data_IF_515333994408
#
_entry.id   IF_515333994408
#
_cell.length_a   1.000
_cell.length_b   1.000
_cell.length_c   1.000
_cell.angle_alpha   90.00
_cell.angle_beta   90.00
_cell.angle_gamma   90.00
#
_symmetry.space_group_name_H-M   'P 1'
#
loop_
_entity.id
_entity.type
_entity.pdbx_description
1 polymer ?
#
# COMPACT_ATOMS: atom_id res chain seq x y z
N UNK A 1 34.61 22.75 -21.27
CA UNK A 1 34.19 22.01 -21.33
C UNK A 1 32.24 21.54 -21.12
N UNK A 2 31.30 21.85 -21.59
CA UNK A 2 30.06 22.00 -21.18
C UNK A 2 28.99 20.53 -20.20
N UNK A 3 28.93 20.89 -18.85
CA UNK A 3 28.38 19.88 -17.80
C UNK A 3 27.35 18.98 -19.12
N UNK A 4 26.98 18.14 -18.62
CA UNK A 4 26.16 16.89 -19.57
C UNK A 4 24.49 17.71 -19.39
N UNK A 5 24.44 18.47 -18.11
CA UNK A 5 22.60 19.41 -18.76
C UNK A 5 23.07 20.13 -19.31
N UNK A 6 24.06 21.34 -19.75
CA UNK A 6 24.09 22.55 -20.57
C UNK A 6 23.92 21.74 -21.89
N UNK A 7 24.84 20.66 -22.44
CA UNK A 7 24.32 20.04 -24.02
C UNK A 7 23.00 19.01 -23.73
N UNK A 8 22.44 18.64 -23.03
CA UNK A 8 21.17 18.61 -23.05
C UNK A 8 20.42 19.38 -23.16
N UNK A 9 20.09 20.68 -22.60
CA UNK A 9 19.69 21.54 -22.96
C UNK A 9 19.59 22.71 -24.32
N UNK A 10 21.03 22.99 -24.54
CA UNK A 10 21.46 23.25 -26.04
C UNK A 10 20.64 22.51 -27.42
N UNK A 11 20.83 20.72 -26.97
CA UNK A 11 20.35 20.06 -27.99
C UNK A 11 19.24 19.90 -27.98
N UNK A 12 18.15 20.34 -26.79
CA UNK A 12 17.01 20.01 -26.89
C UNK A 12 16.45 18.29 -26.72
N UNK A 13 17.45 17.85 -25.83
CA UNK A 13 16.92 16.43 -26.02
C UNK A 13 16.15 16.08 -24.93
N UNK A 14 16.06 17.18 -24.17
CA UNK A 14 14.59 17.28 -23.40
C UNK A 14 13.28 16.95 -23.91
N UNK A 15 12.69 17.32 -25.34
CA UNK A 15 12.02 17.10 -26.23
C UNK A 15 11.59 15.57 -26.63
N UNK A 16 12.57 14.89 -26.38
CA UNK A 16 12.27 13.42 -26.55
C UNK A 16 12.20 13.08 -25.32
N UNK A 17 12.33 13.03 -24.14
CA UNK A 17 12.50 12.52 -22.60
C UNK A 17 10.94 13.29 -21.80
N UNK A 18 10.02 11.73 -22.66
CA UNK A 18 8.58 11.71 -21.89
C UNK A 18 9.06 11.11 -20.10
N UNK A 19 8.61 11.92 -19.38
CA UNK A 19 8.20 11.41 -17.98
C UNK A 19 7.31 10.85 -18.17
N UNK A 20 7.19 9.44 -17.27
CA UNK A 20 6.26 8.12 -17.06
C UNK A 20 5.99 8.00 -15.99
N UNK A 21 5.02 8.45 -15.54
CA UNK A 21 4.60 7.85 -13.63
C UNK A 21 3.62 6.85 -13.74
N UNK A 22 3.74 6.18 -12.50
CA UNK A 22 3.11 4.96 -12.44
C UNK A 22 1.75 5.38 -11.07
N UNK A 23 0.44 5.63 -12.25
CA UNK A 23 -0.38 6.26 -11.40
C UNK A 23 -2.10 5.23 -11.54
N UNK A 24 -2.64 5.68 -11.16
CA UNK A 24 -3.96 5.79 -11.25
C UNK A 24 -5.15 6.67 -11.71
N UNK A 25 -5.06 7.61 -12.77
CA UNK A 25 -6.26 8.36 -13.52
C UNK A 25 -7.70 7.63 -13.41
N UNK A 26 -8.53 9.15 -13.17
CA UNK A 26 -9.72 8.84 -13.36
C UNK A 26 -10.53 9.42 -13.25
N UNK A 27 -11.04 10.37 -14.66
CA UNK A 27 -12.57 11.19 -14.67
C UNK A 27 -13.22 11.18 -14.25
N UNK A 28 -14.25 11.66 -13.25
CA UNK A 28 -15.94 11.30 -13.27
C UNK A 28 -16.31 11.83 -14.77
N UNK A 29 -17.60 11.49 -14.46
CA UNK A 29 -19.06 11.81 -15.32
C UNK A 29 -19.29 13.38 -14.30
N UNK A 30 -19.97 14.27 -15.28
CA UNK A 30 -20.36 15.30 -14.52
C UNK A 30 -21.70 14.79 -13.39
N UNK A 31 -20.94 15.56 -12.04
CA UNK A 31 -21.85 15.29 -10.64
C UNK A 31 -22.74 17.18 -10.62
N UNK A 32 -23.72 16.64 -10.57
CA UNK A 32 -24.55 17.95 -9.73
C UNK A 32 -25.00 17.55 -8.22
N UNK A 33 -24.01 18.64 -7.24
CA UNK A 33 -24.88 18.92 -5.96
C UNK A 33 -25.10 19.97 -5.79
N UNK A 34 -26.95 20.16 -5.23
CA UNK A 34 -27.78 21.50 -6.02
C UNK A 34 -27.46 22.04 -7.05
N UNK A 35 -27.00 22.96 -7.14
CA UNK A 35 -26.54 24.35 -8.06
C UNK A 35 -25.60 24.35 -8.79
N UNK A 36 -24.40 22.96 -8.04
CA UNK A 36 -22.93 23.14 -8.70
C UNK A 36 -23.21 21.90 -9.57
N UNK A 37 -22.29 22.11 -10.58
CA UNK A 37 -22.22 20.89 -11.77
C UNK A 37 -20.31 21.47 -11.58
N UNK A 38 -19.75 20.09 -11.70
CA UNK A 38 -18.63 19.58 -11.72
C UNK A 38 -18.73 18.36 -12.39
N UNK A 39 -17.08 17.85 -12.70
CA UNK A 39 -16.21 16.84 -12.85
C UNK A 39 -15.41 16.50 -11.40
N UNK A 40 -14.70 15.11 -11.32
CA UNK A 40 -13.79 14.95 -10.80
C UNK A 40 -12.78 14.21 -11.09
N UNK A 41 -11.38 15.02 -11.34
CA UNK A 41 -10.32 13.93 -11.60
C UNK A 41 -9.52 13.60 -10.82
N UNK A 42 -9.23 12.14 -10.15
CA UNK A 42 -8.53 11.68 -9.35
C UNK A 42 -7.33 10.83 -9.97
N UNK A 43 -6.52 11.66 -9.24
CA UNK A 43 -5.01 10.96 -9.51
C UNK A 43 -4.32 10.38 -8.17
N UNK A 44 -3.78 8.84 -8.52
CA UNK A 44 -2.66 8.82 -7.52
C UNK A 44 -1.59 8.19 -7.89
N UNK A 45 -0.82 8.89 -7.91
CA UNK A 45 1.31 8.68 -8.12
C UNK A 45 1.73 8.32 -7.36
N UNK A 46 2.63 7.09 -7.58
CA UNK A 46 3.54 6.60 -6.53
C UNK A 46 4.88 6.68 -6.32
N UNK A 47 5.60 7.20 -5.41
CA UNK A 47 7.19 7.65 -5.83
C UNK A 47 7.71 6.57 -6.35
N UNK A 48 8.68 6.74 -6.80
CA UNK A 48 10.10 5.58 -7.61
C UNK A 48 11.04 6.01 -6.60
N UNK A 49 11.44 6.81 -5.51
CA UNK A 49 11.93 7.01 -4.59
C UNK A 49 12.72 5.79 -3.76
N UNK A 50 11.48 5.18 -3.22
CA UNK A 50 11.61 3.96 -2.34
C UNK A 50 10.59 2.83 -2.53
N UNK A 51 10.43 2.43 -4.36
CA UNK A 51 9.46 1.70 -4.63
C UNK A 51 9.57 0.32 -4.00
N UNK A 52 9.18 -0.87 -3.87
CA UNK A 52 8.91 -2.07 -3.94
C UNK A 52 7.54 -2.82 -3.24
N UNK A 53 7.53 -4.12 -3.08
CA UNK A 53 6.42 -4.64 -2.81
C UNK A 53 6.23 -4.64 -1.49
N UNK A 54 4.71 -5.44 -1.15
CA UNK A 54 5.10 -5.48 0.07
C UNK A 54 5.40 -6.18 1.34
N UNK A 55 6.01 -7.02 0.88
CA UNK A 55 7.18 -8.04 2.14
C UNK A 55 9.10 -7.94 1.64
N UNK A 56 8.52 -7.07 0.56
CA UNK A 56 10.05 -6.98 -0.02
C UNK A 56 10.90 -5.23 0.45
N UNK A 57 10.03 -4.77 0.27
CA UNK A 57 10.78 -3.05 1.01
C UNK A 57 9.64 -2.54 1.95
N UNK A 58 10.51 -2.12 3.16
CA UNK A 58 9.27 -1.13 3.80
C UNK A 58 10.34 -0.04 4.67
N UNK A 59 10.12 0.67 5.56
CA UNK A 59 10.05 1.46 6.31
C UNK A 59 10.78 2.56 5.68
N UNK A 60 12.35 3.57 5.84
CA UNK A 60 12.17 4.51 5.39
C UNK A 60 13.97 3.87 4.92
N UNK A 61 14.50 4.72 4.25
CA UNK A 61 15.92 4.65 4.10
C UNK A 61 16.71 6.40 4.64
N UNK A 62 18.16 6.05 4.47
CA UNK A 62 19.26 6.97 5.07
C UNK A 62 18.86 8.26 4.42
N UNK A 63 18.15 8.00 3.18
CA UNK A 63 18.04 9.39 2.37
C UNK A 63 16.51 10.13 2.98
N UNK A 64 15.75 9.36 3.71
CA UNK A 64 14.72 10.07 4.00
C UNK A 64 13.64 9.49 3.12
N UNK A 65 13.62 8.63 1.82
CA UNK A 65 12.67 8.48 1.22
C UNK A 65 12.18 7.21 1.91
N UNK A 66 10.23 7.10 2.06
CA UNK A 66 9.69 5.92 2.57
C UNK A 66 8.85 4.77 1.47
N UNK A 67 9.10 3.61 1.92
CA UNK A 67 8.55 2.39 1.11
C UNK A 67 6.95 2.95 0.88
N UNK A 68 6.68 2.64 -0.33
CA UNK A 68 5.33 2.91 -0.54
C UNK A 68 4.62 3.90 -0.40
N UNK A 69 5.33 5.10 -0.90
CA UNK A 69 4.61 6.84 -0.89
C UNK A 69 4.18 6.86 -2.19
N UNK A 70 2.72 7.15 -1.59
CA UNK A 70 1.45 7.52 -2.59
C UNK A 70 0.88 8.57 -2.58
N UNK A 71 0.60 10.07 -3.48
CA UNK A 71 -0.05 11.21 -3.22
C UNK A 71 -1.06 11.09 -4.20
N UNK A 72 -1.99 10.90 -3.34
CA UNK A 72 -3.57 11.11 -4.08
C UNK A 72 -4.31 12.85 -4.20
N UNK A 73 -4.37 13.12 -5.02
CA UNK A 73 -4.91 14.11 -5.42
C UNK A 73 -6.19 14.19 -6.51
N UNK A 74 -7.39 14.72 -5.65
CA UNK A 74 -8.57 15.20 -6.11
C UNK A 74 -8.95 16.53 -6.60
N UNK A 75 -9.27 16.75 -7.96
CA UNK A 75 -9.40 17.68 -8.58
C UNK A 75 -10.64 18.29 -8.74
N UNK A 76 -11.94 18.87 -8.12
CA UNK A 76 -13.26 19.70 -9.01
C UNK A 76 -12.91 20.38 -10.16
N UNK A 77 -13.32 19.88 -11.10
CA UNK A 77 -13.51 21.08 -12.35
C UNK A 77 -14.81 21.32 -12.34
N UNK A 78 -14.97 22.60 -12.58
CA UNK A 78 -16.40 23.57 -12.01
C UNK A 78 -16.67 23.70 -13.48
N UNK A 79 -17.95 24.07 -13.90
CA UNK A 79 -18.38 24.45 -15.21
C UNK A 79 -18.29 25.50 -15.19
N UNK A 80 -18.03 26.64 -14.51
CA UNK A 80 -17.80 27.86 -14.33
C UNK A 80 -16.08 28.13 -14.85
N UNK A 81 -15.51 27.58 -14.64
CA UNK A 81 -14.37 27.59 -14.72
C UNK A 81 -13.22 27.73 -13.68
N UNK A 82 -13.96 27.34 -12.64
CA UNK A 82 -13.67 27.27 -11.36
C UNK A 82 -12.82 26.02 -10.88
N UNK A 83 -11.52 25.85 -10.32
CA UNK A 83 -11.15 24.90 -9.81
C UNK A 83 -10.20 24.43 -8.66
N UNK A 84 -10.75 23.14 -8.18
CA UNK A 84 -10.11 22.91 -6.62
C UNK A 84 -9.75 21.93 -6.60
N UNK A 85 -8.03 21.61 -5.73
CA UNK A 85 -7.57 20.75 -5.79
C UNK A 85 -7.32 20.39 -4.03
N UNK A 86 -7.12 18.94 -3.95
CA UNK A 86 -6.82 18.43 -2.78
C UNK A 86 -5.86 17.47 -2.68
N UNK A 87 -4.81 17.90 -1.40
CA UNK A 87 -3.43 16.74 -2.21
C UNK A 87 -3.74 15.67 -0.72
N UNK A 88 -4.21 14.45 -0.39
CA UNK A 88 -2.95 13.93 0.93
C UNK A 88 -2.09 12.56 0.94
N UNK A 89 -1.48 12.21 1.36
CA UNK A 89 -0.32 11.05 1.35
C UNK A 89 -0.21 10.04 2.34
N UNK A 90 0.03 9.11 1.80
CA UNK A 90 0.12 8.20 2.53
C UNK A 90 1.33 7.36 2.17
N UNK A 91 2.13 6.77 3.09
CA UNK A 91 3.31 5.78 3.03
C UNK A 91 3.64 4.77 4.12
N UNK A 92 4.69 3.92 4.08
CA UNK A 92 5.53 3.35 4.84
C UNK A 92 5.69 4.02 6.45
N UNK A 93 5.72 3.70 7.50
CA UNK A 93 5.61 4.21 8.82
C UNK A 93 7.15 4.32 8.79
N UNK A 94 7.71 5.82 8.81
CA UNK A 94 9.06 6.73 9.00
C UNK A 94 10.14 6.37 9.66
N UNK A 95 10.07 4.87 10.07
CA UNK A 95 11.15 3.95 10.77
C UNK A 95 12.04 3.24 9.64
N UNK A 96 13.17 2.46 10.32
CA UNK A 96 13.74 1.49 9.75
C UNK A 96 13.21 -0.02 10.47
N UNK A 97 12.28 -0.27 9.15
CA UNK A 97 11.83 -1.81 9.71
C UNK A 97 11.34 -2.72 8.40
N UNK A 98 11.37 -3.49 9.15
CA UNK A 98 11.60 -5.23 7.78
C UNK A 98 10.54 -6.13 8.51
N UNK A 99 10.14 -6.41 7.29
CA UNK A 99 8.92 -7.82 7.89
C UNK A 99 9.09 -8.79 6.52
N UNK A 100 10.33 -10.00 6.36
CA UNK A 100 11.01 -10.52 5.60
C UNK A 100 9.51 -11.72 5.35
N UNK A 101 9.82 -11.94 3.87
CA UNK A 101 8.83 -13.04 3.74
C UNK A 101 8.93 -14.28 4.26
N UNK A 102 8.40 -14.83 4.49
CA UNK A 102 8.04 -16.44 4.88
C UNK A 102 7.11 -17.12 4.34
N UNK A 103 6.85 -18.52 4.43
CA UNK A 103 5.65 -19.27 4.20
C UNK A 103 4.70 -18.97 5.39
N UNK A 104 4.92 -18.34 6.58
CA UNK A 104 4.07 -17.57 7.20
C UNK A 104 3.17 -16.86 7.26
N UNK A 105 1.85 -16.87 7.40
CA UNK A 105 0.64 -16.20 6.69
C UNK A 105 0.88 -14.89 7.31
N UNK A 106 1.20 -14.32 8.41
CA UNK A 106 1.70 -13.18 9.16
C UNK A 106 3.36 -13.51 9.07
N UNK A 107 3.96 -12.44 8.09
CA UNK A 107 4.78 -12.42 8.62
C UNK A 107 5.65 -11.46 10.01
N UNK A 108 7.16 -11.87 10.62
CA UNK A 108 6.68 -11.38 11.72
C UNK A 108 7.29 -10.04 11.44
N UNK A 109 7.37 -8.76 12.08
CA UNK A 109 8.07 -7.68 12.19
C UNK A 109 8.99 -7.13 13.29
N UNK A 110 10.36 -6.70 12.33
CA UNK A 110 11.16 -6.29 13.05
C UNK A 110 11.86 -4.44 12.84
N UNK A 111 12.26 -4.05 13.65
CA UNK A 111 12.31 -2.57 13.87
C UNK A 111 13.80 -3.08 14.31
N UNK A 112 14.89 -1.81 13.49
CA UNK A 112 16.46 -1.99 13.50
C UNK A 112 16.74 -1.69 14.81
N UNK A 113 16.07 -0.79 15.94
CA UNK A 113 16.78 -0.32 17.36
C UNK A 113 17.91 0.78 17.31
N UNK A 114 17.47 1.17 16.28
CA UNK A 114 19.02 2.41 16.27
C UNK A 114 18.17 4.19 16.05
N UNK A 115 17.88 4.39 17.28
CA UNK A 115 17.05 5.45 17.48
C UNK A 115 17.43 6.96 16.61
N UNK A 116 19.08 6.59 16.85
CA UNK A 116 19.82 8.00 16.61
C UNK A 116 19.43 8.41 14.73
N UNK A 117 19.61 6.85 14.25
CA UNK A 117 19.71 6.49 12.54
C UNK A 117 18.07 6.92 12.36
N UNK A 118 16.97 6.27 12.89
CA UNK A 118 15.69 6.63 12.28
C UNK A 118 15.26 8.23 12.98
N UNK A 119 15.48 8.78 13.69
CA UNK A 119 15.70 10.48 14.08
C UNK A 119 16.17 10.87 12.78
N UNK A 120 17.67 10.54 12.67
CA UNK A 120 18.14 11.26 11.35
C UNK A 120 17.52 11.18 9.97
N UNK A 121 16.79 10.06 9.64
CA UNK A 121 16.60 9.72 8.79
C UNK A 121 15.02 10.84 8.26
N UNK A 122 14.04 10.24 9.74
CA UNK A 122 12.98 11.33 10.07
C UNK A 122 12.83 12.82 9.65
N UNK A 123 14.13 13.07 10.21
CA UNK A 123 14.25 14.91 9.70
C UNK A 123 14.49 15.28 8.65
N UNK A 124 15.29 14.33 7.88
CA UNK A 124 15.16 14.27 6.35
C UNK A 124 14.02 14.29 5.40
N UNK A 125 13.63 13.11 5.89
CA UNK A 125 11.80 12.93 5.50
C UNK A 125 10.69 13.97 6.14
N UNK A 126 11.03 14.31 7.06
CA UNK A 126 10.25 15.94 7.69
C UNK A 126 10.35 17.08 6.45
N UNK A 127 11.78 16.83 6.58
CA UNK A 127 12.11 18.55 5.90
C UNK A 127 11.35 18.11 4.59
N UNK A 128 11.89 17.46 3.31
CA UNK A 128 10.82 17.01 2.48
C UNK A 128 9.91 17.05 2.42
N UNK A 129 9.11 16.73 2.91
CA UNK A 129 7.58 16.95 3.46
C UNK A 129 7.02 18.08 3.78
N UNK A 130 7.80 18.80 4.42
CA UNK A 130 7.52 20.03 4.78
C UNK A 130 8.03 21.60 3.60
N UNK A 131 8.96 21.05 2.72
CA UNK A 131 8.99 21.84 1.60
C UNK A 131 8.34 21.46 0.63
N UNK A 132 7.66 19.95 0.52
CA UNK A 132 6.29 19.64 -0.50
C UNK A 132 5.01 20.31 -0.44
N UNK A 133 4.75 20.68 0.90
CA UNK A 133 2.99 20.20 1.33
C UNK A 133 2.91 21.57 2.56
N UNK A 134 3.81 22.10 2.89
CA UNK A 134 3.99 22.73 4.31
C UNK A 134 3.30 22.03 5.46
N UNK A 135 2.30 22.16 6.14
CA UNK A 135 2.58 21.17 7.62
C UNK A 135 1.98 19.87 7.06
N UNK A 136 2.42 19.21 8.19
CA UNK A 136 2.52 17.56 8.32
C UNK A 136 1.47 17.53 9.86
N UNK A 137 0.22 16.32 9.65
CA UNK A 137 -0.46 15.62 9.88
C UNK A 137 -0.16 14.52 9.77
N UNK A 138 0.49 13.42 10.35
CA UNK A 138 0.85 12.01 10.57
C UNK A 138 -0.31 11.04 11.01
N UNK A 139 -1.05 11.06 10.54
CA UNK A 139 -2.05 9.66 11.00
C UNK A 139 -1.56 8.24 11.00
N UNK A 140 -1.46 7.75 12.12
CA UNK A 140 -1.34 6.43 12.53
C UNK A 140 -2.17 5.39 12.66
N UNK A 141 -2.47 4.38 11.94
CA UNK A 141 -3.30 3.40 11.64
C UNK A 141 -2.57 2.28 13.08
N UNK A 142 -1.56 2.22 12.98
CA UNK A 142 -1.12 0.77 13.55
C UNK A 142 -1.88 0.80 14.77
N UNK A 143 -2.08 -0.95 15.31
CA UNK A 143 -2.27 -1.36 16.22
C UNK A 143 -1.31 -1.39 17.27
N UNK A 144 -2.14 -1.13 18.73
CA UNK A 144 -1.51 -0.76 19.67
C UNK A 144 -1.28 -2.43 20.95
N UNK A 145 -1.08 -3.31 19.34
CA UNK A 145 -0.87 -4.81 20.01
C UNK A 145 0.51 -5.75 19.39
N UNK A 146 0.74 -6.27 20.37
CA UNK A 146 1.83 -7.83 19.61
C UNK A 146 3.51 -6.60 18.88
N UNK A 147 3.75 -7.08 18.05
CA UNK A 147 4.94 -6.41 17.18
C UNK A 147 4.62 -4.94 16.25
N UNK A 148 3.21 -4.48 16.35
CA UNK A 148 2.92 -3.36 15.65
C UNK A 148 2.75 -2.06 16.85
N UNK A 149 2.74 -2.57 18.08
CA UNK A 149 2.83 -1.66 19.53
C UNK A 149 4.39 -1.41 19.38
N UNK A 150 5.22 -2.51 19.22
CA UNK A 150 6.87 -1.82 18.93
C UNK A 150 6.84 -0.77 18.37
N UNK A 151 6.32 -0.97 16.64
CA UNK A 151 6.72 -0.41 15.95
C UNK A 151 6.12 1.00 15.55
N UNK A 152 4.99 1.31 16.57
CA UNK A 152 3.92 2.57 16.72
C UNK A 152 4.72 3.48 17.50
N UNK A 153 5.33 2.37 18.43
CA UNK A 153 6.20 3.41 20.15
C UNK A 153 7.63 3.86 19.23
N UNK A 154 8.46 3.41 18.50
CA UNK A 154 9.31 3.56 17.74
C UNK A 154 8.68 4.77 16.72
N UNK A 155 8.05 5.05 16.16
CA UNK A 155 7.38 6.11 15.32
C UNK A 155 7.19 6.64 16.56
N UNK A 156 6.37 7.07 17.75
CA UNK A 156 6.18 7.83 18.47
C UNK A 156 7.28 8.15 18.87
N UNK A 157 8.11 7.50 19.46
CA UNK A 157 9.46 8.51 19.88
C UNK A 157 10.07 9.03 18.83
N UNK A 158 10.44 8.41 17.96
CA UNK A 158 11.58 9.31 16.68
C UNK A 158 11.13 10.39 16.19
N UNK A 159 9.57 10.81 16.37
CA UNK A 159 8.61 12.33 15.85
C UNK A 159 9.21 12.83 17.32
N UNK A 160 9.03 12.05 17.97
CA UNK A 160 9.17 13.32 19.62
C UNK A 160 10.61 13.70 19.54
N UNK A 161 11.51 12.88 19.40
CA UNK A 161 12.85 13.37 19.37
C UNK A 161 13.41 14.05 18.00
N UNK A 162 12.77 14.31 17.16
CA UNK A 162 13.23 14.92 16.21
C UNK A 162 12.51 15.95 16.50
N UNK A 163 11.64 16.60 16.90
CA UNK A 163 10.61 17.82 17.30
C UNK A 163 11.58 18.79 18.44
N UNK A 164 11.91 17.53 19.43
CA UNK A 164 12.52 18.43 20.76
C UNK A 164 13.72 18.70 19.58
N UNK A 165 14.78 18.27 18.95
CA UNK A 165 15.58 18.37 18.17
C UNK A 165 15.81 20.03 17.48
N UNK A 166 14.64 19.87 16.80
CA UNK A 166 14.28 20.82 15.59
C UNK A 166 13.10 21.36 16.13
N UNK A 167 12.88 22.94 16.23
CA UNK A 167 11.94 23.91 16.48
C UNK A 167 11.04 23.80 15.09
N UNK A 168 11.40 23.16 13.54
CA UNK A 168 11.05 24.10 12.45
C UNK A 168 9.98 22.64 12.55
N UNK A 169 10.81 21.06 12.86
CA UNK A 169 9.70 20.31 13.26
C UNK A 169 8.63 20.11 14.04
N UNK A 170 8.79 20.83 15.21
CA UNK A 170 7.95 20.65 16.33
C UNK A 170 6.82 21.76 16.23
N UNK A 171 7.02 22.42 15.24
CA UNK A 171 5.55 23.57 14.60
C UNK A 171 4.98 23.47 13.46
N UNK A 172 5.68 22.72 12.44
CA UNK A 172 5.10 21.87 11.34
C UNK A 172 4.60 20.24 11.04
N UNK A 173 4.72 20.00 12.39
CA UNK A 173 4.91 17.99 11.90
C UNK A 173 3.92 17.32 13.45
N UNK A 174 3.16 16.89 13.18
CA UNK A 174 1.81 16.54 14.17
C UNK A 174 2.06 15.46 13.92
N UNK A 175 2.25 14.26 14.97
CA UNK A 175 1.46 12.75 15.07
C UNK A 175 0.43 12.66 15.94
N UNK A 176 -0.68 11.72 15.33
CA UNK A 176 -1.81 11.58 15.89
C UNK A 176 -2.14 9.59 15.64
N UNK A 177 -1.88 8.92 16.97
CA UNK A 177 -1.81 7.62 16.69
C UNK A 177 -2.92 6.78 16.91
N UNK A 178 -3.69 6.47 16.31
CA UNK A 178 -5.25 5.98 15.99
C UNK A 178 -5.62 4.48 16.05
N UNK A 179 -5.41 3.89 16.89
CA UNK A 179 -5.69 2.34 16.81
C UNK A 179 -6.87 1.84 16.18
N UNK A 180 -6.67 1.59 14.86
CA UNK A 180 -8.02 1.18 13.85
C UNK A 180 -8.65 0.31 14.00
N UNK A 181 -7.99 -0.91 14.06
CA UNK A 181 -8.37 -2.08 14.95
C UNK A 181 -9.34 -2.73 15.77
N UNK A 182 -8.58 -1.45 16.99
CA UNK A 182 -9.45 -1.34 17.91
C UNK A 182 -10.86 -0.44 18.47
N UNK A 183 -10.70 0.69 17.69
CA UNK A 183 -11.75 1.30 17.38
C UNK A 183 -12.80 0.95 16.54
N UNK A 184 -12.39 0.16 15.28
CA UNK A 184 -13.47 -0.19 14.18
C UNK A 184 -13.56 -1.57 14.57
N UNK A 185 -13.39 -2.02 15.33
CA UNK A 185 -13.73 -3.55 15.59
C UNK A 185 -15.29 -3.84 15.12
N UNK A 186 -15.72 -4.69 14.51
CA UNK A 186 -16.93 -5.59 14.83
C UNK A 186 -18.06 -4.62 14.13
N UNK A 187 -17.42 -3.81 12.84
CA UNK A 187 -17.84 -2.67 11.98
C UNK A 187 -18.23 -1.62 13.03
N UNK A 188 -17.65 -1.13 13.57
CA UNK A 188 -17.98 -0.12 14.32
C UNK A 188 -17.35 1.09 14.10
N UNK A 189 -17.74 1.32 12.45
CA UNK A 189 -17.20 2.47 11.70
C UNK A 189 -17.73 3.68 12.47
N UNK A 190 -18.50 4.17 12.94
CA UNK A 190 -18.87 5.36 13.71
C UNK A 190 -17.33 6.30 14.79
N UNK A 191 -17.05 4.96 14.91
CA UNK A 191 -15.67 5.77 15.87
C UNK A 191 -14.64 6.08 15.33
N UNK A 192 -14.63 6.10 13.99
CA UNK A 192 -13.81 7.27 12.83
C UNK A 192 -14.28 8.56 13.34
N UNK A 193 -15.95 8.67 13.62
CA UNK A 193 -15.82 10.24 13.73
C UNK A 193 -14.65 10.87 15.04
N UNK A 194 -14.43 9.62 16.19
CA UNK A 194 -13.33 10.04 17.10
C UNK A 194 -11.88 10.56 16.39
N UNK A 195 -11.60 10.16 15.19
CA UNK A 195 -10.26 10.46 14.54
C UNK A 195 -10.65 11.98 13.83
N UNK A 196 -11.67 11.76 12.99
CA UNK A 196 -11.90 13.19 12.41
C UNK A 196 -11.74 14.48 13.57
N UNK A 197 -12.60 14.28 14.61
CA UNK A 197 -12.64 15.66 15.73
C UNK A 197 -11.37 15.47 16.34
N UNK A 198 -10.34 15.06 16.12
CA UNK A 198 -9.49 15.04 16.57
C UNK A 198 -8.18 16.27 15.96
N UNK A 199 -8.35 16.07 14.73
CA UNK A 199 -7.54 16.35 13.59
C UNK A 199 -8.47 17.40 12.72
N UNK A 200 -9.71 17.96 13.17
CA UNK A 200 -10.82 18.92 11.96
C UNK A 200 -9.68 19.71 12.17
N UNK A 201 -9.50 20.46 12.84
CA UNK A 201 -9.10 21.73 13.38
C UNK A 201 -7.18 21.93 12.32
N UNK A 202 -6.76 20.75 12.45
CA UNK A 202 -5.00 20.75 11.80
C UNK A 202 -5.67 20.96 10.31
N UNK A 203 -7.31 19.97 10.40
CA UNK A 203 -7.48 19.70 7.98
C UNK A 203 -8.26 20.86 8.05
N UNK A 204 -8.62 21.87 8.90
CA UNK A 204 -9.18 23.00 8.39
C UNK A 204 -7.96 24.24 7.80
N UNK A 205 -7.51 23.99 9.07
CA UNK A 205 -5.97 25.41 8.64
C UNK A 205 -5.34 24.77 7.24
N UNK A 206 -5.07 23.63 6.95
CA UNK A 206 -4.36 23.00 5.54
C UNK A 206 -4.95 23.45 4.45
N UNK A 207 -6.62 23.30 4.87
CA UNK A 207 -7.20 23.90 3.98
C UNK A 207 -7.13 23.14 2.06
N UNK A 208 -7.46 23.79 1.02
CA UNK A 208 -7.07 22.82 -0.24
C UNK A 208 -6.84 24.04 -1.11
N UNK A 209 -6.08 23.56 -2.53
CA UNK A 209 -6.00 24.55 -3.63
C UNK A 209 -7.70 25.16 -4.44
N UNK A 210 -7.71 26.64 -4.52
CA UNK A 210 -8.79 27.13 -5.23
C UNK A 210 -7.98 28.35 -6.19
N UNK A 211 -8.67 28.22 -7.63
CA UNK A 211 -8.23 28.73 -8.73
C UNK A 211 -9.70 29.23 -8.79
N UNK A 212 -9.97 30.46 -9.23
CA UNK A 212 -11.54 31.48 -9.86
C UNK A 212 -11.41 30.66 -11.02
N UNK A 213 -12.21 30.81 -11.76
CA UNK A 213 -12.67 31.00 -13.00
C UNK A 213 -11.83 31.90 -14.19
N UNK A 214 -11.17 33.08 -13.36
CA UNK A 214 -10.51 34.09 -14.28
C UNK A 214 -9.36 33.52 -13.89
N UNK A 215 -8.95 32.47 -13.31
CA UNK A 215 -6.96 31.38 -13.49
C UNK A 215 -6.76 32.50 -12.05
N UNK A 216 -7.05 33.30 -11.69
CA UNK A 216 -6.98 33.99 -10.16
C UNK A 216 -6.77 32.17 -9.31
N UNK A 217 -5.79 32.35 -8.55
CA UNK A 217 -4.91 31.63 -7.49
C UNK A 217 -5.76 32.53 -5.75
N UNK A 218 -7.03 31.83 -5.55
CA UNK A 218 -7.83 32.54 -4.12
C UNK A 218 -7.13 31.43 -3.22
N UNK A 219 -6.70 30.46 -2.79
CA UNK A 219 -6.38 29.36 -1.86
C UNK A 219 -5.38 28.76 -2.43
N UNK A 220 -3.90 28.17 -1.43
CA UNK A 220 -3.06 27.32 -1.66
C UNK A 220 -3.36 26.25 -0.54
N UNK A 221 -3.38 24.98 -0.59
CA UNK A 221 -3.24 24.37 0.58
C UNK A 221 -1.49 24.40 1.17
N UNK A 222 -1.81 24.34 2.64
CA UNK A 222 -0.79 25.09 3.98
C UNK A 222 -0.35 24.46 3.99
N UNK A 223 -1.25 22.40 4.25
CA UNK A 223 -0.69 21.17 4.75
C UNK A 223 -0.96 19.90 4.26
N UNK A 224 -0.55 18.63 4.48
CA UNK A 224 -0.88 17.75 4.30
C UNK A 224 -1.62 16.61 5.36
N UNK A 225 -2.64 15.81 4.91
CA UNK A 225 -2.73 14.42 5.80
C UNK A 225 -1.69 13.59 5.51
N UNK A 226 -0.95 12.75 6.17
CA UNK A 226 -0.07 12.00 5.72
C UNK A 226 -0.98 10.16 6.41
N UNK A 227 -1.26 9.79 5.62
CA UNK A 227 -1.93 8.14 6.57
C UNK A 227 -0.86 7.33 6.33
N UNK A 228 -0.08 6.68 7.75
CA UNK A 228 0.59 5.57 7.58
C UNK A 228 -0.02 3.95 7.98
N UNK A 229 0.54 3.21 7.03
CA UNK A 229 0.14 1.72 8.32
C UNK A 229 0.84 0.83 7.92
N UNK A 230 0.77 -0.26 8.90
CA UNK A 230 1.76 -1.44 8.46
C UNK A 230 1.55 -1.87 7.07
N UNK A 231 0.49 -1.86 6.18
CA UNK A 231 0.04 -2.59 5.01
C UNK A 231 0.01 -1.40 4.23
N UNK A 232 -0.74 -0.37 4.61
CA UNK A 232 -0.75 0.90 3.62
C UNK A 232 -1.80 0.33 2.32
N UNK A 233 -2.55 -0.36 2.66
CA UNK A 233 -3.63 -1.13 1.59
C UNK A 233 -5.29 -0.29 1.92
N UNK A 234 -5.74 -1.63 2.56
CA UNK A 234 -6.92 -1.40 3.28
C UNK A 234 -7.27 -0.59 4.14
N UNK A 235 -7.00 -0.34 5.21
CA UNK A 235 -6.86 0.68 6.66
C UNK A 235 -6.83 1.83 5.59
N UNK A 236 -5.99 2.64 5.28
CA UNK A 236 -5.34 3.88 4.96
C UNK A 236 -6.32 4.37 3.54
N UNK A 237 -6.99 3.39 2.86
CA UNK A 237 -7.75 4.16 2.19
C UNK A 237 -9.19 4.55 2.40
N UNK A 238 -9.34 3.82 2.86
CA UNK A 238 -10.58 4.00 4.08
C UNK A 238 -10.71 5.39 4.87
N UNK A 239 -9.40 5.51 5.29
CA UNK A 239 -9.16 7.05 6.25
C UNK A 239 -8.90 7.47 5.39
N UNK A 240 -8.50 7.85 4.13
CA UNK A 240 -7.98 8.89 3.14
C UNK A 240 -9.39 9.11 2.26
N UNK A 241 -10.09 8.19 2.43
CA UNK A 241 -11.85 8.72 1.46
C UNK A 241 -12.02 9.60 2.74
N UNK A 242 -12.24 9.00 3.81
CA UNK A 242 -12.98 10.12 4.82
C UNK A 242 -12.43 11.56 4.41
N UNK A 243 -11.23 11.89 4.90
CA UNK A 243 -10.76 12.97 4.23
C UNK A 243 -10.72 13.61 3.27
N UNK A 244 -10.82 13.05 1.98
CA UNK A 244 -11.51 13.53 0.55
C UNK A 244 -12.49 13.53 0.49
N UNK A 245 -13.71 12.73 0.94
CA UNK A 245 -15.33 13.38 1.18
C UNK A 245 -14.98 14.71 1.96
N UNK A 246 -14.67 14.67 3.30
CA UNK A 246 -14.76 16.40 3.82
C UNK A 246 -13.82 17.37 2.88
N UNK A 247 -12.97 16.70 2.37
CA UNK A 247 -12.37 18.22 1.50
C UNK A 247 -13.51 18.62 0.55
N UNK A 248 -14.19 17.66 -0.37
CA UNK A 248 -14.83 17.89 -1.45
C UNK A 248 -16.65 18.69 -0.78
N UNK A 249 -16.77 18.35 0.53
CA UNK A 249 -17.84 19.01 1.05
C UNK A 249 -17.50 20.67 1.18
N UNK A 250 -16.37 20.64 1.64
CA UNK A 250 -15.93 21.78 1.89
C UNK A 250 -15.67 23.12 0.45
N UNK A 251 -15.31 22.09 -0.65
CA UNK A 251 -14.97 22.44 -1.86
C UNK A 251 -15.86 22.80 -2.65
N UNK A 252 -17.00 22.24 -2.04
CA UNK A 252 -18.50 22.90 -2.88
C UNK A 252 -19.33 23.53 -1.87
N UNK A 253 -18.67 24.31 -0.59
CA UNK A 253 -19.40 25.14 0.30
C UNK A 253 -20.55 24.69 1.21
N UNK A 254 -20.68 22.63 0.93
CA UNK A 254 -21.45 22.16 1.61
C UNK A 254 -21.59 21.89 2.99
N UNK A 255 -20.71 22.72 4.08
CA UNK A 255 -20.69 22.55 5.57
C UNK A 255 -21.54 21.67 6.25
N UNK A 256 -23.20 22.41 6.01
CA UNK A 256 -23.67 21.31 6.90
C UNK A 256 -23.56 19.62 6.62
N UNK A 257 -23.32 19.24 5.14
CA UNK A 257 -23.16 17.73 5.27
C UNK A 257 -21.86 17.42 6.13
N UNK A 258 -21.26 17.95 6.99
CA UNK A 258 -20.08 17.70 7.43
C UNK A 258 -20.54 17.16 8.60
N UNK A 259 -22.11 18.18 9.35
CA UNK A 259 -21.86 17.53 11.38
C UNK A 259 -22.87 16.44 11.02
N UNK A 260 -23.02 15.46 9.80
CA UNK A 260 -23.19 14.00 10.14
C UNK A 260 -22.63 13.00 9.76
N UNK A 261 -22.93 11.99 9.74
CA UNK A 261 -22.57 10.76 9.65
C UNK A 261 -21.19 10.96 8.25
N UNK A 262 -19.57 10.51 9.16
CA UNK A 262 -18.11 10.82 8.58
C UNK A 262 -18.08 9.71 7.41
N UNK A 263 -18.87 9.16 7.32
CA UNK A 263 -19.18 7.81 6.27
C UNK A 263 -19.97 7.68 5.12
N UNK A 264 -20.48 8.64 4.61
CA UNK A 264 -21.97 9.32 3.85
C UNK A 264 -21.61 11.02 3.74
N UNK A 265 -22.36 11.43 2.81
CA UNK A 265 -22.51 12.41 2.17
C UNK A 265 -24.29 12.82 2.20
N UNK A 266 -25.20 13.35 2.46
CA UNK A 266 -26.70 13.40 1.81
C UNK A 266 -26.92 13.65 0.33
N UNK A 267 -25.78 13.85 -0.29
CA UNK A 267 -26.04 13.77 -2.04
C UNK A 267 -25.95 12.33 -2.11
N UNK A 268 -27.15 11.35 -2.37
CA UNK A 268 -26.71 9.98 -3.20
C UNK A 268 -26.02 9.93 -4.41
N UNK A 269 -26.55 10.83 -5.19
CA UNK A 269 -25.70 10.42 -6.60
C UNK A 269 -23.90 10.46 -6.77
N UNK A 270 -23.73 12.14 -6.04
CA UNK A 270 -22.27 12.26 -5.61
C UNK A 270 -21.80 10.86 -5.21
N UNK A 271 -22.78 10.15 -3.66
CA UNK A 271 -21.89 9.06 -3.05
C UNK A 271 -21.56 8.32 -3.77
N UNK A 272 -22.37 7.77 -4.28
CA UNK A 272 -22.55 6.42 -5.22
C UNK A 272 -21.35 6.46 -5.79
N UNK A 273 -20.70 7.79 -7.31
CA UNK A 273 -19.50 7.80 -7.78
C UNK A 273 -18.53 7.99 -6.88
N UNK A 274 -18.62 8.44 -5.80
CA UNK A 274 -17.48 8.94 -5.17
C UNK A 274 -16.89 7.79 -4.26
N UNK A 275 -17.83 6.69 -4.03
CA UNK A 275 -17.85 5.17 -3.05
C UNK A 275 -17.05 3.90 -4.66
N UNK A 276 -17.56 4.53 -5.78
CA UNK A 276 -17.31 3.90 -6.83
C UNK A 276 -15.30 3.96 -7.25
N UNK A 277 -15.52 5.34 -7.41
CA UNK A 277 -13.94 6.04 -7.85
C UNK A 277 -12.70 5.83 -6.62
N UNK A 278 -13.28 5.76 -5.12
CA UNK A 278 -12.56 5.48 -4.21
C UNK A 278 -12.32 3.59 -4.15
N UNK A 279 -13.22 3.19 -4.70
CA UNK A 279 -13.30 1.66 -4.91
C UNK A 279 -11.83 0.95 -5.82
N UNK A 280 -12.02 2.06 -7.14
CA UNK A 280 -11.47 1.85 -7.97
C UNK A 280 -9.92 2.56 -7.90
N UNK A 281 -9.66 2.93 -7.19
CA UNK A 281 -8.32 3.97 -6.62
C UNK A 281 -7.75 2.87 -5.99
N UNK A 282 -8.55 2.09 -4.91
CA UNK A 282 -8.18 1.29 -4.09
C UNK A 282 -7.15 -0.25 -4.72
N UNK A 283 -8.04 -0.22 -5.75
CA UNK A 283 -8.10 -1.90 -6.26
C UNK A 283 -6.68 -1.39 -7.47
N UNK A 284 -6.42 -0.38 -8.11
CA UNK A 284 -5.70 0.11 -8.62
C UNK A 284 -3.75 -0.10 -7.91
N UNK A 285 -4.73 0.91 -6.60
CA UNK A 285 -2.94 0.89 -5.95
C UNK A 285 -2.95 -0.34 -5.31
N UNK A 286 -3.45 -1.42 -4.97
CA UNK A 286 -3.44 -2.50 -4.34
C UNK A 286 -2.74 -3.43 -5.56
N UNK A 287 -2.97 -3.23 -6.68
CA UNK A 287 -2.67 -3.53 -7.77
C UNK A 287 -0.79 -3.46 -7.91
N UNK A 288 -0.98 -2.29 -7.82
CA UNK A 288 0.81 -2.27 -8.15
C UNK A 288 1.42 -2.04 -6.63
N UNK A 289 0.69 -2.63 -5.86
CA UNK A 289 1.76 -3.11 -4.72
C UNK A 289 2.06 -4.36 -4.04
N UNK A 290 0.70 -4.67 -4.12
CA UNK A 290 0.81 -6.49 -3.92
C UNK A 290 0.10 -7.89 -4.47
N UNK A 291 -0.26 -6.70 -6.11
CA UNK A 291 -0.51 -7.82 -7.46
C UNK A 291 -1.67 -8.14 -7.92
N UNK A 292 -2.46 -7.50 -6.71
CA UNK A 292 -3.96 -8.14 -6.92
C UNK A 292 -4.74 -7.04 -6.92
N UNK A 293 -6.77 -7.20 -6.63
CA UNK A 293 -7.72 -6.10 -6.32
C UNK A 293 -7.15 -5.35 -4.59
N UNK A 294 -8.14 -5.41 -4.39
CA UNK A 294 -7.84 -4.17 -2.79
C UNK A 294 -9.12 -5.27 -2.23
N UNK A 295 -8.58 -5.82 -0.65
CA UNK A 295 -9.59 -6.09 0.05
C UNK A 295 -10.68 -4.92 0.75
N UNK A 296 -11.85 -5.89 1.04
CA UNK A 296 -13.15 -5.08 1.39
C UNK A 296 -13.61 -3.83 0.08
N UNK A 297 -13.32 -4.06 -0.78
CA UNK A 297 -13.68 -3.21 -1.64
C UNK A 297 -14.78 -2.72 -1.79
N UNK A 298 -16.03 -4.14 -1.38
CA UNK A 298 -17.12 -3.65 -1.46
C UNK A 298 -17.71 -2.55 -0.22
N UNK A 299 -17.15 -3.07 1.36
CA UNK A 299 -17.06 -1.83 1.72
C UNK A 299 -16.76 -0.71 1.49
N UNK A 300 -16.10 -0.37 0.68
CA UNK A 300 -15.94 0.93 -0.01
C UNK A 300 -16.55 1.74 -0.63
N UNK A 301 -17.50 0.27 -1.82
CA UNK A 301 -18.48 0.80 -2.88
C UNK A 301 -20.05 1.09 -2.19
N UNK A 302 -19.76 -0.27 -1.24
CA UNK A 302 -21.65 -0.22 -0.63
C UNK A 302 -21.39 0.49 0.95
N UNK A 303 -20.35 -0.21 1.52
CA UNK A 303 -20.47 0.61 2.79
C UNK A 303 -21.00 -0.69 4.21
N UNK A 304 -21.62 -1.56 3.08
CA UNK A 304 -21.52 -2.72 3.51
C UNK A 304 -20.68 -3.80 2.96
N UNK A 305 -21.53 -5.28 3.80
CA UNK A 305 -20.29 -6.44 3.64
C UNK A 305 -20.64 -7.26 2.65
N UNK A 306 -20.95 -7.77 1.45
CA UNK A 306 -21.70 -8.57 0.85
C UNK A 306 -20.68 -10.40 1.16
N UNK A 307 -21.54 -11.25 0.76
CA UNK A 307 -21.16 -12.60 0.88
C UNK A 307 -20.58 -12.64 -0.73
N UNK A 308 -21.10 -11.81 -1.48
CA UNK A 308 -19.86 -12.13 -2.71
C UNK A 308 -18.32 -11.54 -2.55
N UNK A 309 -18.44 -10.10 -1.78
CA UNK A 309 -17.67 -9.54 -1.31
C UNK A 309 -16.39 -10.42 -0.43
N UNK A 310 -16.86 -11.02 0.49
CA UNK A 310 -16.28 -12.04 1.71
C UNK A 310 -15.51 -12.95 0.07
N UNK A 311 -16.29 -13.91 -0.48
CA UNK A 311 -16.03 -14.79 -1.74
C UNK A 311 -14.20 -14.23 -2.41
N UNK A 312 -14.60 -12.79 -3.05
CA UNK A 312 -13.75 -12.35 -3.40
C UNK A 312 -12.67 -12.17 -2.38
N UNK A 313 -12.86 -11.47 -1.72
CA UNK A 313 -11.57 -10.95 -0.58
C UNK A 313 -10.82 -12.50 -0.10
N UNK A 314 -11.78 -13.38 -0.09
CA UNK A 314 -10.98 -14.86 -0.01
C UNK A 314 -10.20 -15.34 -0.86
N UNK A 315 -10.72 -15.09 -2.46
CA UNK A 315 -9.56 -15.49 -3.30
C UNK A 315 -8.67 -14.45 -3.81
N UNK A 316 -8.67 -13.15 -3.51
CA UNK A 316 -7.51 -12.34 -3.02
C UNK A 316 -6.49 -12.17 -2.53
N UNK A 317 -6.93 -13.03 -1.14
CA UNK A 317 -5.76 -13.29 -0.10
C UNK A 317 -5.00 -14.49 -0.70
N UNK A 318 -5.79 -15.58 -1.25
CA UNK A 318 -5.09 -16.55 -1.45
C UNK A 318 -4.27 -16.15 -2.31
N UNK A 319 -4.35 -15.34 -3.61
CA UNK A 319 -3.86 -15.10 -4.64
C UNK A 319 -2.72 -14.14 -4.03
N UNK A 320 -3.12 -12.89 -3.34
CA UNK A 320 -1.82 -12.32 -2.92
C UNK A 320 -0.81 -13.30 -1.84
N UNK A 321 -1.27 -14.60 -0.94
CA UNK A 321 -0.50 -15.13 -0.39
C UNK A 321 0.70 -15.65 -1.17
N UNK A 322 0.17 -16.12 -2.30
CA UNK A 322 1.18 -17.01 -3.68
C UNK A 322 1.93 -16.05 -4.45
N UNK A 323 1.39 -14.80 -4.79
CA UNK A 323 2.41 -13.70 -5.35
C UNK A 323 3.28 -13.16 -4.34
N UNK A 324 3.23 -12.60 -3.21
CA UNK A 324 3.81 -12.14 -2.02
C UNK A 324 4.96 -13.31 -1.80
N UNK A 325 5.15 -15.00 -1.57
CA UNK A 325 5.70 -15.67 -1.39
C UNK A 325 6.66 -16.17 -2.53
N UNK A 326 5.98 -16.27 -4.29
CA UNK A 326 6.50 -17.04 -5.04
C UNK A 326 6.90 -15.89 -6.85
N UNK A 327 6.50 -15.02 -6.28
CA UNK A 327 7.18 -14.29 -7.62
C UNK A 327 7.07 -12.21 -7.07
N UNK A 328 6.57 -12.39 -5.79
CA UNK A 328 7.55 -10.76 -5.61
C UNK A 328 8.72 -10.92 -5.65
N UNK A 329 9.50 -11.10 -5.81
CA UNK A 329 10.90 -10.98 -5.77
C UNK A 329 11.28 -10.72 -6.96
N UNK A 330 11.25 -11.58 -8.36
CA UNK A 330 11.60 -11.39 -9.16
C UNK A 330 10.76 -9.93 -9.72
N UNK A 331 9.57 -9.70 -9.25
CA UNK A 331 9.14 -8.10 -9.45
C UNK A 331 9.77 -6.75 -8.89
N UNK A 332 10.40 -7.42 -7.79
CA UNK A 332 11.25 -6.44 -7.40
C UNK A 332 12.32 -5.91 -8.24
N UNK A 333 12.88 -7.17 -8.47
CA UNK A 333 14.59 -6.98 -9.30
C UNK A 333 14.02 -6.34 -10.31
N UNK A 334 12.73 -6.58 -11.17
CA UNK A 334 12.16 -5.75 -12.10
C UNK A 334 12.10 -4.34 -11.90
N UNK A 335 11.59 -4.28 -11.22
CA UNK A 335 11.07 -2.37 -10.17
C UNK A 335 12.93 -1.79 -10.20
N UNK A 336 13.84 -2.73 -9.93
CA UNK A 336 14.60 -2.41 -9.33
C UNK A 336 15.48 -1.95 -10.23
N UNK A 337 15.89 -2.96 -11.65
CA UNK A 337 16.17 -2.35 -12.93
C UNK A 337 15.27 -1.40 -13.40
N UNK A 338 14.26 -1.52 -13.64
CA UNK A 338 13.56 -0.25 -14.43
C UNK A 338 13.84 1.14 -13.95
N UNK A 339 13.78 1.40 -12.21
CA UNK A 339 14.16 2.76 -11.55
C UNK A 339 15.55 2.63 -11.57
N UNK A 340 17.04 2.58 -12.05
CA UNK A 340 18.15 2.03 -12.73
C UNK A 340 18.67 2.15 -11.13
N UNK A 341 18.07 1.26 -10.41
CA UNK A 341 18.53 1.27 -8.65
C UNK A 341 19.45 -0.17 -9.04
N UNK A 342 19.56 -0.59 -9.82
CA UNK A 342 20.60 -2.06 -9.86
C UNK A 342 21.57 -1.23 -11.44
N UNK A 343 23.00 -1.67 -11.20
CA UNK A 343 23.63 -1.58 -12.44
C UNK A 343 24.21 -2.83 -12.96
N UNK A 344 23.63 -3.02 -14.20
CA UNK A 344 24.49 -4.36 -14.70
C UNK A 344 25.80 -4.10 -15.13
N UNK A 345 26.62 -5.03 -14.47
CA UNK A 345 28.19 -5.00 -14.83
C UNK A 345 28.09 -6.47 -15.65
N UNK A 346 29.17 -6.05 -17.07
CA UNK A 346 29.65 -7.56 -17.60
C UNK A 346 30.53 -8.39 -17.20
N UNK A 347 31.16 -7.37 -15.82
CA UNK A 347 32.44 -8.21 -14.98
C UNK A 347 31.78 -9.46 -14.65
N UNK A 348 30.69 -9.01 -13.25
CA UNK A 348 30.40 -9.47 -12.64
C UNK A 348 29.50 -10.71 -12.64
N UNK A 349 29.09 -12.07 -12.84
CA UNK A 349 28.10 -13.26 -12.95
C UNK A 349 27.05 -12.67 -12.63
N UNK A 350 25.65 -12.94 -13.78
CA UNK A 350 24.77 -12.60 -13.28
C UNK A 350 24.07 -13.35 -12.18
N UNK A 351 23.08 -12.63 -10.98
CA UNK A 351 22.83 -13.00 -9.78
C UNK A 351 21.85 -14.02 -10.05
N UNK A 352 21.12 -14.27 -11.15
CA UNK A 352 20.20 -15.33 -11.65
C UNK A 352 21.00 -16.61 -11.93
N UNK A 353 22.49 -16.55 -11.96
CA UNK A 353 22.62 -18.12 -12.27
C UNK A 353 22.45 -18.98 -11.97
N UNK A 354 22.33 -18.89 -10.27
CA UNK A 354 21.85 -19.71 -9.10
C UNK A 354 20.33 -20.32 -9.27
N UNK A 355 19.73 -21.37 -9.87
CA UNK A 355 18.18 -21.51 -9.56
C UNK A 355 18.04 -22.74 -8.36
N UNK A 356 17.95 -21.90 -7.64
CA UNK A 356 16.93 -22.61 -6.41
C UNK A 356 15.89 -23.46 -6.78
N UNK A 357 15.66 -24.37 -6.46
CA UNK A 357 14.23 -25.01 -6.52
C UNK A 357 13.01 -24.44 -6.93
N UNK A 358 12.23 -23.99 -7.93
CA UNK A 358 11.03 -23.07 -8.23
C UNK A 358 9.72 -23.69 -7.82
N UNK A 359 8.86 -23.38 -7.58
CA UNK A 359 7.65 -23.95 -7.32
C UNK A 359 6.73 -24.68 -7.64
N UNK A 360 7.54 -24.44 -9.30
CA UNK A 360 7.24 -25.02 -10.69
C UNK A 360 7.15 -27.02 -10.39
N UNK A 361 9.20 -26.88 -10.24
CA UNK A 361 9.68 -28.13 -9.85
C UNK A 361 9.04 -28.53 -8.87
N UNK A 362 9.10 -27.99 -7.94
CA UNK A 362 8.10 -28.50 -6.38
C UNK A 362 6.86 -29.08 -6.58
N UNK A 363 6.08 -28.41 -7.69
CA UNK A 363 4.71 -28.92 -8.11
C UNK A 363 4.80 -30.67 -8.84
N UNK A 364 5.59 -30.47 -10.19
CA UNK A 364 5.78 -31.40 -11.08
C UNK A 364 5.94 -32.40 -9.83
N UNK A 365 7.34 -32.41 -8.52
CA UNK A 365 7.37 -33.37 -7.89
C UNK A 365 6.14 -33.87 -7.00
N UNK A 366 5.61 -33.24 -6.76
CA UNK A 366 4.18 -33.64 -5.88
C UNK A 366 3.35 -33.96 -6.65
N UNK A 367 3.20 -33.59 -7.89
CA UNK A 367 1.82 -34.32 -8.81
C UNK A 367 2.73 -35.91 -9.33
N UNK A 368 4.22 -36.41 -9.63
CA UNK A 368 4.88 -37.20 -9.74
C UNK A 368 4.31 -37.96 -8.56
N UNK A 369 4.18 -37.38 -7.13
CA UNK A 369 3.99 -38.15 -6.06
C UNK A 369 2.66 -38.79 -5.95
N UNK A 370 1.63 -38.02 -6.63
CA UNK A 370 0.40 -38.61 -7.01
C UNK A 370 0.04 -39.33 -7.87
N UNK A 371 0.41 -39.30 -8.86
CA UNK A 371 0.85 -40.24 -9.87
C UNK A 371 1.23 -41.91 -9.40
N UNK A 372 1.90 -41.51 -8.56
CA UNK A 372 3.29 -42.88 -8.05
C UNK A 372 1.40 -43.43 -7.12
N UNK A 373 1.05 -42.72 -6.17
CA UNK A 373 0.23 -43.47 -4.92
C UNK A 373 -1.56 -43.88 -5.49
N UNK A 374 -1.69 -43.43 -6.71
CA UNK A 374 -2.23 -43.38 -7.97
C UNK A 374 -2.28 -44.89 -8.32
N UNK A 375 -1.10 -45.23 -8.93
CA UNK A 375 -0.87 -46.67 -9.39
C UNK A 375 -0.26 -47.67 -8.54
N UNK A 376 -0.52 -47.05 -7.59
CA UNK A 376 0.00 -48.60 -5.93
C UNK A 376 -1.18 -48.59 -5.40
N UNK A 377 -2.35 -47.70 -5.45
CA UNK A 377 -3.48 -48.05 -5.34
C UNK A 377 -4.10 -48.80 -6.04
N UNK A 378 -4.14 -48.47 -7.31
CA UNK A 378 -4.55 -49.25 -8.82
C UNK A 378 -3.59 -51.15 -8.44
N UNK A 379 -2.73 -50.80 -8.25
CA UNK A 379 -2.31 -52.29 -8.14
C UNK A 379 -2.85 -53.22 -6.84
N UNK A 380 -2.90 -52.55 -5.58
CA UNK A 380 -3.28 -52.79 -4.69
C UNK A 380 -5.03 -53.74 -4.41
N UNK A 381 -5.61 -52.79 -5.39
CA UNK A 381 -7.16 -52.93 -5.65
C UNK A 381 -7.57 -53.92 -6.73
N UNK A 382 -7.37 -55.47 -6.50
CA UNK A 382 -7.48 -55.99 -7.59
C UNK A 382 -8.82 -56.87 -8.07
N UNK A 383 -9.95 -55.87 -8.46
CA UNK A 383 -11.24 -56.15 -9.09
C UNK A 383 -11.60 -54.71 -9.42
N UNK A 384 -12.70 -55.37 -10.60
CA UNK A 384 -13.22 -55.02 -11.54
C UNK A 384 -14.50 -53.64 -10.59
N UNK A 385 -14.81 -52.51 -11.46
CA UNK A 385 -15.56 -51.54 -11.31
C UNK A 385 -15.96 -50.26 -10.19
N UNK A 386 -14.69 -49.75 -10.07
CA UNK A 386 -14.69 -48.39 -9.25
C UNK A 386 -13.57 -47.08 -9.84
N UNK A 387 -12.93 -47.02 -10.74
CA UNK A 387 -12.19 -46.38 -11.47
C UNK A 387 -12.34 -44.64 -10.74
N UNK A 388 -13.83 -44.79 -10.91
CA UNK A 388 -13.93 -43.28 -10.84
C UNK A 388 -13.83 -42.98 -8.95
N UNK A 389 -14.02 -43.71 -8.38
CA UNK A 389 -13.93 -43.77 -6.74
C UNK A 389 -12.53 -43.87 -6.65
N UNK A 390 -11.75 -44.87 -6.99
CA UNK A 390 -10.17 -44.64 -6.47
C UNK A 390 -9.43 -43.49 -6.78
N UNK A 391 -9.89 -43.03 -8.72
CA UNK A 391 -9.16 -41.55 -8.54
C UNK A 391 -9.82 -40.12 -7.67
N UNK A 392 -11.13 -40.63 -7.44
CA UNK A 392 -11.18 -39.61 -6.18
C UNK A 392 -10.69 -40.27 -4.52
N UNK A 393 -10.30 -41.17 -4.34
CA UNK A 393 -9.67 -41.52 -3.13
C UNK A 393 -8.25 -41.07 -3.37
N UNK A 394 -7.39 -41.66 -4.48
CA UNK A 394 -6.16 -40.91 -4.50
C UNK A 394 -6.23 -39.36 -4.63
N UNK A 395 -7.35 -38.87 -5.31
CA UNK A 395 -7.09 -37.38 -5.39
C UNK A 395 -7.24 -36.23 -3.98
N UNK A 396 -8.16 -37.12 -3.46
CA UNK A 396 -8.37 -36.49 -2.36
C UNK A 396 -7.19 -36.97 -1.02
N UNK A 397 -6.74 -38.15 -0.85
CA UNK A 397 -6.07 -38.37 -0.67
C UNK A 397 -4.16 -37.91 -0.39
N UNK A 398 -4.15 -37.45 -1.90
CA UNK A 398 -3.09 -36.51 -1.88
C UNK A 398 -3.22 -34.85 -1.54
N UNK A 399 -4.47 -34.68 -1.80
CA UNK A 399 -4.84 -33.28 -1.42
C UNK A 399 -5.00 -32.93 0.11
N UNK A 400 -5.19 -34.09 0.66
CA UNK A 400 -5.05 -34.28 2.31
C UNK A 400 -3.58 -34.20 3.04
N UNK A 401 -2.55 -34.81 2.17
CA UNK A 401 -1.63 -35.06 2.28
C UNK A 401 -0.67 -33.56 1.81
N UNK A 402 -1.17 -33.15 0.69
CA UNK A 402 -0.32 -31.81 0.24
C UNK A 402 -0.97 -30.77 1.09
N UNK A 403 -2.28 -30.62 1.65
CA UNK A 403 -2.70 -29.84 2.69
C UNK A 403 -2.17 -29.81 3.71
N UNK A 404 -2.02 -30.85 4.59
CA UNK A 404 -1.40 -30.92 5.37
C UNK A 404 0.40 -30.99 5.12
N UNK A 405 0.82 -31.28 4.45
CA UNK A 405 2.62 -30.49 4.48
C UNK A 405 2.51 -29.08 4.55
N UNK A 406 1.27 -28.65 2.78
CA UNK A 406 1.59 -27.39 3.34
C UNK A 406 1.09 -26.48 4.59
N UNK A 407 -0.07 -26.96 5.48
CA UNK A 407 0.06 -26.78 6.64
C UNK A 407 0.93 -26.27 7.67
N UNK A 408 1.70 -27.59 7.51
CA UNK A 408 2.95 -27.79 8.14
C UNK A 408 3.96 -26.90 7.87
N UNK A 409 3.95 -26.33 6.33
CA UNK A 409 5.12 -25.34 6.41
C UNK A 409 4.80 -23.83 6.62
N UNK A 410 3.36 -23.77 6.34
CA UNK A 410 2.82 -22.65 6.78
C UNK A 410 2.82 -21.92 8.49
N UNK A 411 2.38 -23.46 9.38
CA UNK A 411 2.96 -22.97 10.15
C UNK A 411 4.00 -23.24 11.46
N UNK A 412 5.12 -23.50 10.77
CA UNK A 412 6.13 -23.89 11.08
C UNK A 412 7.52 -22.79 10.94
N UNK A 413 6.71 -22.47 9.26
CA UNK A 413 8.09 -21.86 8.92
C UNK A 413 9.36 -22.86 8.88
N UNK A 414 9.21 -23.87 8.61
CA UNK A 414 10.62 -24.84 8.59
C UNK A 414 11.73 -23.46 7.51
N UNK A 415 12.95 -24.45 7.62
CA UNK A 415 13.62 -24.06 6.86
C UNK A 415 13.97 -24.11 5.36
N UNK A 416 12.85 -25.31 5.23
CA UNK A 416 12.48 -25.68 3.60
C UNK A 416 11.51 -24.45 3.01
N UNK A 417 10.46 -24.04 4.26
CA UNK A 417 9.51 -23.33 3.33
C UNK A 417 10.53 -21.73 2.94
N UNK A 418 11.73 -21.44 3.81
CA UNK A 418 12.16 -20.27 3.80
C UNK A 418 12.77 -20.05 2.08
N UNK A 419 13.48 -21.47 2.02
CA UNK A 419 14.19 -21.87 0.21
C UNK A 419 13.22 -21.97 -0.58
N UNK A 420 11.99 -22.16 -0.34
CA UNK A 420 10.49 -22.04 -1.39
C UNK A 420 10.69 -20.82 -1.63
N UNK A 421 10.28 -19.35 -0.72
CA UNK A 421 10.23 -18.17 -0.75
C UNK A 421 11.40 -17.74 -1.99
N UNK A 422 10.67 -16.97 -2.65
CA UNK A 422 11.53 -16.29 -4.08
C UNK A 422 12.05 -15.04 -3.66
N UNK A 423 12.96 -14.73 -2.86
CA UNK A 423 13.75 -13.33 -2.58
C UNK A 423 13.98 -12.94 -3.91
N UNK A 424 13.89 -11.43 -4.22
CA UNK A 424 15.05 -10.50 -5.16
C UNK A 424 16.47 -10.90 -4.93
N UNK A 425 17.01 -10.75 -6.09
CA UNK A 425 18.38 -11.39 -6.73
C UNK A 425 19.00 -10.21 -6.34
N UNK A 426 18.64 -9.07 -7.03
CA UNK A 426 18.96 -7.65 -7.33
C UNK A 426 19.76 -6.84 -6.08
N UNK A 427 18.76 -6.97 -4.90
CA UNK A 427 18.94 -5.67 -3.88
C UNK A 427 18.48 -6.28 -2.89
N UNK A 428 18.94 -7.77 -2.72
CA UNK A 428 18.16 -8.84 -1.36
C UNK A 428 18.17 -7.97 0.15
N UNK A 429 19.19 -6.79 0.39
CA UNK A 429 19.23 -6.22 1.75
C UNK A 429 18.24 -4.80 1.52
N UNK A 430 17.49 -4.63 0.84
CA UNK A 430 16.62 -3.48 0.97
C UNK A 430 15.60 -3.59 1.68
N UNK A 431 15.20 -4.89 2.22
CA UNK A 431 14.24 -5.20 3.24
C UNK A 431 14.01 -6.96 3.21
N UNK A 432 14.41 -7.56 2.68
CA UNK A 432 14.09 -9.37 2.37
C UNK A 432 14.88 -9.82 2.98
N UNK A 433 16.49 -9.22 3.74
CA UNK A 433 17.23 -9.75 4.82
C UNK A 433 17.25 -8.78 6.13
N UNK A 434 16.85 -9.54 7.21
CA UNK A 434 17.37 -8.55 8.31
C UNK A 434 17.73 -9.78 9.39
N UNK A 435 19.11 -8.72 9.99
CA UNK A 435 20.20 -8.99 10.99
C UNK A 435 19.51 -8.44 12.36
N UNK A 436 18.46 -8.33 12.53
CA UNK A 436 18.14 -7.08 13.84
C UNK A 436 17.31 -8.23 14.57
N UNK A 437 17.92 -7.79 15.79
CA UNK A 437 17.41 -8.82 17.19
C UNK A 437 16.00 -8.29 17.07
N UNK A 438 15.17 -8.66 17.65
CA UNK A 438 13.54 -8.88 17.77
C UNK A 438 13.17 -8.14 19.12
#
# INVERSE_FOLDING_TARGET
>A
MLTFAAVMTEQKFFEWVTPMVQAHVELTEQLTVKDKSFRILYISRRSCKRQGMRFTMRGIDDDGNVANFVETEQICLFEDGKQTSFVQIRGSIPVFWSSPVTMKYAPKVYQAGDVERDVAAFQKHAYELMSLYGRVLFVNLIDKKKEQLKLGEAMAKTVADAATKDSHILAAVRLVWFDFHRECRNMKWGNLEKLIKQVDDDFLDHGYFCKSADGTVVNKQSGVVRTNCMDNLDRTNVVQSLFGRRSLMLQLNETEALQGNVLNSPFEDFERTFKRVWGNNADAISLFYAGTGALKTDFTRTGKRTKKGALMDGYNSCMRYIKNNFMDGYRQDVLDLLLGRFTVSRSKPSPFQTQGETLESVLTKIMGVVVAFFLVETYRSGGQNYMFERLFRSVLLTLLICVGVFSVLVKKGNSLGQKLVRLPKLRPQDGCMTTWKR
#
